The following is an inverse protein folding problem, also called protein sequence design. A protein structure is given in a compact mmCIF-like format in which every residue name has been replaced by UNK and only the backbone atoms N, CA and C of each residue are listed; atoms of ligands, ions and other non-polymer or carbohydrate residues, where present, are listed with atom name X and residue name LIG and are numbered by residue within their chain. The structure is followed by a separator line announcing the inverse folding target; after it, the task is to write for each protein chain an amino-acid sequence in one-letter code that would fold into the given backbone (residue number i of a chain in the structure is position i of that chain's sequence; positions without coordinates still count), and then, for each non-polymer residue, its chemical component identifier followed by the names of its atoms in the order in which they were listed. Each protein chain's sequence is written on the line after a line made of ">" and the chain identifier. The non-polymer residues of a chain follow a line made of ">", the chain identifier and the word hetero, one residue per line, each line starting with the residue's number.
data_IF_256027952432
#
_entry.id   IF_256027952432
#
_cell.length_a   1.000
_cell.length_b   1.000
_cell.length_c   1.000
_cell.angle_alpha   90.00
_cell.angle_beta   90.00
_cell.angle_gamma   90.00
#
_symmetry.space_group_name_H-M   'P 1'
#
loop_
_entity.id
_entity.type
_entity.pdbx_description
1 polymer ?
#
# COMPACT_ATOMS: atom_id res chain seq x y z
N UNK A 1 5.24 -68.11 -2.03
CA UNK A 1 3.96 -67.07 -1.99
C UNK A 1 4.16 -65.74 -0.99
N UNK A 2 5.03 -65.80 -0.30
CA UNK A 2 5.68 -64.76 1.11
C UNK A 2 6.34 -63.52 0.32
N UNK A 3 7.11 -63.85 -0.52
CA UNK A 3 8.07 -62.92 -1.17
C UNK A 3 7.36 -62.15 -1.83
N UNK A 4 6.51 -62.30 -2.51
CA UNK A 4 5.48 -61.53 -3.89
C UNK A 4 4.59 -60.02 -2.40
N UNK A 5 3.76 -60.97 -1.41
CA UNK A 5 3.47 -59.93 -0.50
C UNK A 5 4.79 -59.44 0.33
N UNK A 6 5.92 -59.55 0.80
CA UNK A 6 6.45 -58.62 1.42
C UNK A 6 7.28 -57.05 0.21
N UNK A 7 6.81 -57.38 -1.08
CA UNK A 7 7.43 -56.54 -2.02
C UNK A 7 6.23 -55.73 -2.09
N UNK A 8 4.80 -56.37 -2.25
CA UNK A 8 3.74 -55.23 -2.33
C UNK A 8 3.45 -54.46 -1.00
N UNK A 9 4.00 -55.03 0.41
CA UNK A 9 3.72 -54.00 1.56
C UNK A 9 4.60 -53.26 2.02
N UNK A 10 6.30 -52.97 1.21
CA UNK A 10 7.17 -52.08 1.02
C UNK A 10 6.61 -51.20 -0.46
N UNK A 11 5.97 -51.35 -1.10
CA UNK A 11 5.80 -50.71 -1.90
C UNK A 11 4.88 -49.48 -2.16
N UNK A 12 3.75 -50.32 -1.42
CA UNK A 12 2.59 -49.83 -0.59
C UNK A 12 2.82 -48.47 0.59
N UNK A 13 4.02 -49.05 1.88
CA UNK A 13 4.61 -48.64 2.12
C UNK A 13 5.12 -47.10 1.99
N UNK A 14 6.23 -47.17 0.65
CA UNK A 14 6.88 -46.03 -0.20
C UNK A 14 5.58 -45.03 -0.59
N UNK A 15 4.61 -45.44 -0.74
CA UNK A 15 3.51 -45.00 -1.81
C UNK A 15 3.22 -44.08 -0.80
N UNK A 16 2.66 -44.63 0.38
CA UNK A 16 1.75 -44.05 1.89
C UNK A 16 3.05 -43.35 2.23
N UNK A 17 3.91 -43.04 2.52
CA UNK A 17 5.29 -42.34 2.70
C UNK A 17 5.23 -40.76 1.91
N UNK A 18 5.43 -41.16 0.64
CA UNK A 18 5.25 -39.56 -0.68
C UNK A 18 3.36 -39.13 -0.30
N UNK A 19 3.31 -40.00 -0.71
CA UNK A 19 1.64 -39.10 -0.05
C UNK A 19 1.50 -38.08 1.41
N UNK A 20 2.26 -38.88 2.32
CA UNK A 20 2.44 -38.56 3.68
C UNK A 20 3.11 -36.82 3.16
N UNK A 21 4.48 -36.88 2.83
CA UNK A 21 5.16 -35.61 2.37
C UNK A 21 5.00 -34.61 1.88
N UNK A 22 4.03 -34.98 0.60
CA UNK A 22 3.03 -33.99 0.02
C UNK A 22 2.44 -33.35 0.84
N UNK A 23 1.65 -34.23 1.57
CA UNK A 23 0.63 -33.67 2.80
C UNK A 23 0.78 -32.71 3.83
N UNK A 24 1.77 -33.38 4.01
CA UNK A 24 3.22 -31.93 4.92
C UNK A 24 3.67 -30.87 4.14
N UNK A 25 3.94 -30.90 3.21
CA UNK A 25 4.22 -29.86 2.15
C UNK A 25 3.01 -28.74 1.51
N UNK A 26 2.13 -29.83 1.36
CA UNK A 26 0.53 -28.93 0.96
C UNK A 26 -0.23 -27.98 2.49
N UNK A 27 0.25 -28.47 3.48
CA UNK A 27 -0.48 -28.21 4.41
C UNK A 27 0.48 -27.17 5.19
N UNK A 28 1.84 -27.09 4.99
CA UNK A 28 3.21 -26.00 5.35
C UNK A 28 2.68 -24.83 4.62
N UNK A 29 2.04 -24.90 2.98
CA UNK A 29 2.23 -23.94 2.02
C UNK A 29 0.98 -23.23 2.28
N UNK A 30 0.20 -23.97 2.57
CA UNK A 30 -1.56 -23.66 3.12
C UNK A 30 -1.34 -22.28 4.44
N UNK A 31 -0.44 -22.65 5.20
CA UNK A 31 -0.28 -22.43 6.43
C UNK A 31 0.38 -20.75 6.40
N UNK A 32 1.72 -21.18 5.72
CA UNK A 32 2.20 -20.18 5.39
C UNK A 32 1.83 -18.86 4.22
N UNK A 33 1.15 -19.29 3.31
CA UNK A 33 0.29 -18.13 2.57
C UNK A 33 -0.95 -17.62 3.72
N UNK A 34 -1.61 -17.99 4.16
CA UNK A 34 -2.67 -17.80 5.42
C UNK A 34 -1.89 -16.66 6.17
N UNK A 35 -0.52 -17.16 7.06
CA UNK A 35 0.42 -15.97 7.36
C UNK A 35 0.24 -14.95 6.99
N UNK A 36 0.82 -14.39 5.64
CA UNK A 36 1.50 -13.60 4.72
C UNK A 36 0.46 -13.13 4.64
N UNK A 37 -0.91 -13.48 4.25
CA UNK A 37 -1.99 -12.64 4.20
C UNK A 37 -2.67 -11.96 4.88
N UNK A 38 -2.31 -12.42 6.45
CA UNK A 38 -2.91 -11.99 7.49
C UNK A 38 -1.67 -11.03 8.19
N UNK A 39 -0.19 -10.87 7.67
CA UNK A 39 0.25 -10.29 7.76
C UNK A 39 0.37 -8.78 6.74
N UNK A 40 0.15 -8.76 5.66
CA UNK A 40 -0.23 -7.99 4.81
C UNK A 40 -1.58 -7.36 5.14
N UNK A 41 -2.82 -7.88 5.27
CA UNK A 41 -4.07 -7.11 5.88
C UNK A 41 -3.49 -6.01 7.09
N UNK A 42 -3.03 -7.00 8.16
CA UNK A 42 -2.75 -6.12 9.37
C UNK A 42 -1.81 -4.91 8.84
N UNK A 43 -0.84 -4.73 8.15
CA UNK A 43 -0.27 -3.28 8.13
C UNK A 43 -0.64 -2.82 7.16
N UNK A 44 -1.98 -3.12 6.22
CA UNK A 44 -3.16 -2.36 5.36
C UNK A 44 -3.72 -1.40 5.95
N UNK A 45 -4.28 -2.49 7.32
CA UNK A 45 -5.33 -1.50 8.00
C UNK A 45 -4.92 -0.88 8.95
N UNK A 46 -3.68 -0.67 9.46
CA UNK A 46 -2.72 -0.03 10.01
C UNK A 46 -2.60 1.17 9.33
N UNK A 47 -2.07 1.42 8.08
CA UNK A 47 -2.29 2.11 6.89
C UNK A 47 -3.44 3.27 7.04
N UNK A 48 -4.13 2.32 7.03
CA UNK A 48 -5.96 2.77 6.56
C UNK A 48 -6.20 3.50 8.37
N UNK A 49 -5.79 3.59 9.02
CA UNK A 49 -6.32 3.62 10.45
C UNK A 49 -5.91 5.29 10.51
N UNK A 50 -5.01 5.66 9.79
CA UNK A 50 -4.34 7.12 9.64
C UNK A 50 -4.75 7.43 8.49
N UNK A 51 -5.37 7.61 7.76
CA UNK A 51 -6.02 7.99 6.73
C UNK A 51 -7.18 9.63 6.90
N UNK A 52 -7.59 8.69 8.05
CA UNK A 52 -8.82 10.31 8.36
C UNK A 52 -7.68 11.14 9.41
N UNK A 53 -6.93 10.47 9.89
CA UNK A 53 -6.13 11.75 10.36
C UNK A 53 -5.28 12.66 9.69
N UNK A 54 -4.53 11.80 8.52
CA UNK A 54 -3.95 12.16 7.14
C UNK A 54 -4.92 13.78 6.73
N UNK A 55 -5.95 12.95 6.36
CA UNK A 55 -7.03 14.28 5.68
C UNK A 55 -7.31 15.66 6.41
N UNK A 56 -7.63 14.87 7.99
CA UNK A 56 -7.70 15.89 8.11
C UNK A 56 -6.94 17.00 8.38
N UNK A 57 -5.47 16.69 8.57
CA UNK A 57 -4.36 17.38 8.95
C UNK A 57 -4.17 18.44 7.91
N UNK A 58 -4.45 17.40 6.48
CA UNK A 58 -4.04 18.10 5.25
C UNK A 58 -5.82 19.25 5.12
N UNK A 59 -6.77 18.91 5.31
CA UNK A 59 -7.60 20.22 5.39
C UNK A 59 -7.56 21.63 6.75
N UNK A 60 -6.87 21.21 7.40
CA UNK A 60 -6.22 22.12 8.60
C UNK A 60 -5.35 23.00 7.70
N UNK A 61 -4.29 22.78 6.88
CA UNK A 61 -3.50 22.76 6.55
C UNK A 61 -4.17 24.10 5.05
N UNK A 62 -5.12 23.51 4.54
CA UNK A 62 -5.65 24.48 3.78
C UNK A 62 -6.54 25.92 4.17
N UNK A 63 -7.54 25.27 5.27
CA UNK A 63 -8.31 26.51 6.19
C UNK A 63 -7.00 27.24 6.28
N UNK A 64 -5.97 27.30 6.82
CA UNK A 64 -5.31 28.04 7.68
C UNK A 64 -4.40 28.96 6.37
N UNK A 65 -3.86 28.23 5.13
CA UNK A 65 -3.50 28.37 3.90
C UNK A 65 -4.88 29.68 3.18
N UNK A 66 -5.51 29.64 3.43
CA UNK A 66 -7.22 30.54 2.77
C UNK A 66 -7.18 31.06 3.67
N UNK A 67 -6.81 31.21 5.33
CA UNK A 67 -7.33 32.48 5.97
C UNK A 67 -5.53 33.17 6.25
N UNK A 68 -4.92 32.82 5.37
CA UNK A 68 -3.49 33.51 5.17
C UNK A 68 -2.87 33.29 6.06
N UNK A 69 -2.77 32.83 7.06
CA UNK A 69 -1.95 32.00 8.49
C UNK A 69 -1.22 31.06 7.73
N UNK A 70 0.25 31.68 6.93
CA UNK A 70 0.93 30.75 6.24
C UNK A 70 1.80 29.93 7.46
N UNK A 71 2.10 30.48 8.28
CA UNK A 71 2.76 30.08 9.23
C UNK A 71 2.28 28.57 9.79
N UNK A 72 0.94 28.94 10.41
CA UNK A 72 0.26 27.59 10.78
C UNK A 72 -0.14 26.69 9.47
N UNK A 73 -0.32 26.91 8.02
CA UNK A 73 -0.43 26.27 7.60
C UNK A 73 0.72 25.13 6.95
N UNK A 74 2.10 25.88 6.94
CA UNK A 74 3.30 24.84 7.02
C UNK A 74 3.42 24.39 8.72
N UNK A 75 3.23 24.72 9.10
CA UNK A 75 2.92 23.16 10.33
C UNK A 75 2.09 22.40 10.15
N UNK A 76 0.77 22.20 9.53
CA UNK A 76 0.22 21.75 9.42
C UNK A 76 0.84 20.62 8.18
N UNK A 77 1.21 21.35 6.75
CA UNK A 77 2.05 20.67 5.78
C UNK A 77 2.88 19.45 6.46
N UNK A 78 3.85 20.13 7.26
CA UNK A 78 5.30 19.25 7.89
C UNK A 78 4.65 17.71 8.67
N UNK A 79 3.36 18.32 9.68
CA UNK A 79 2.35 16.67 10.34
C UNK A 79 1.71 16.04 8.72
N UNK A 80 1.38 16.35 7.74
CA UNK A 80 0.77 15.72 7.39
C UNK A 80 1.96 14.84 6.13
N UNK A 81 2.96 15.36 6.33
CA UNK A 81 4.14 14.36 5.58
C UNK A 81 4.40 13.47 6.51
N UNK A 82 4.47 14.06 7.83
CA UNK A 82 4.86 13.26 8.54
C UNK A 82 4.11 11.81 8.55
N UNK A 83 2.62 12.33 8.47
CA UNK A 83 1.61 10.89 8.63
C UNK A 83 1.69 10.23 7.63
N UNK A 84 1.82 10.54 5.99
CA UNK A 84 2.05 10.41 5.18
C UNK A 84 3.20 9.09 4.86
N UNK A 85 3.88 9.27 5.43
CA UNK A 85 5.64 8.92 5.56
C UNK A 85 5.70 7.76 6.42
N UNK A 86 4.37 7.43 7.40
CA UNK A 86 4.39 6.51 8.19
C UNK A 86 3.32 5.57 6.92
N UNK A 87 2.52 6.18 6.84
CA UNK A 87 1.10 5.32 5.73
C UNK A 87 2.00 4.35 4.61
N UNK A 88 2.94 4.88 4.37
CA UNK A 88 3.98 4.58 3.01
C UNK A 88 4.77 3.22 3.98
N UNK A 89 5.35 3.70 5.12
CA UNK A 89 6.19 2.41 5.57
C UNK A 89 5.51 1.32 5.89
N UNK A 90 4.27 1.37 6.54
CA UNK A 90 2.94 0.35 6.53
C UNK A 90 3.01 -0.20 5.70
N UNK A 91 2.29 0.22 4.06
CA UNK A 91 2.15 0.05 3.05
C UNK A 91 3.40 -0.98 2.33
N UNK A 92 4.65 -0.39 2.61
CA UNK A 92 5.65 -0.98 2.47
C UNK A 92 5.75 -2.52 2.84
N UNK A 93 5.87 -2.49 4.57
CA UNK A 93 5.73 -3.72 4.98
C UNK A 93 4.97 -4.53 4.79
N UNK A 94 3.29 -4.14 4.52
CA UNK A 94 2.39 -5.12 3.68
C UNK A 94 3.05 -5.73 2.42
N UNK A 95 3.32 -4.56 1.69
CA UNK A 95 4.09 -5.46 0.23
C UNK A 95 5.41 -6.39 0.14
N UNK A 96 6.06 -6.38 1.27
CA UNK A 96 6.72 -7.76 1.72
C UNK A 96 6.09 -9.21 1.48
N UNK A 97 4.83 -9.29 2.38
CA UNK A 97 4.35 -10.00 2.24
C UNK A 97 3.21 -10.43 1.44
N UNK A 98 3.12 -9.55 0.58
CA UNK A 98 2.07 -9.43 -0.85
C UNK A 98 2.79 -10.01 -1.63
N UNK A 99 1.87 -10.96 -2.48
CA UNK A 99 1.76 -11.60 -3.84
C UNK A 99 0.93 -11.84 -4.77
N UNK A 100 0.94 -12.21 -6.06
CA UNK A 100 -0.03 -11.73 -7.16
C UNK A 100 -0.48 -10.07 -7.26
N UNK A 101 -1.66 -10.24 -7.46
CA UNK A 101 -2.29 -9.27 -7.87
C UNK A 101 -2.80 -8.01 -6.26
N UNK A 102 -2.45 -8.69 -5.52
CA UNK A 102 -2.00 -7.82 -3.83
C UNK A 102 -0.78 -7.30 -3.94
N UNK A 103 0.10 -7.74 -4.45
CA UNK A 103 1.40 -7.43 -4.65
C UNK A 103 1.52 -6.06 -5.64
N UNK A 104 0.85 -6.11 -7.05
CA UNK A 104 0.59 -5.17 -7.81
C UNK A 104 -0.21 -4.04 -7.16
N UNK A 105 -1.70 -4.28 -6.44
CA UNK A 105 -2.21 -3.65 -5.91
C UNK A 105 -1.30 -2.31 -4.90
N UNK A 106 -0.77 -2.91 -4.03
CA UNK A 106 0.36 -2.23 -3.13
C UNK A 106 1.02 -1.58 -3.54
N UNK A 107 2.13 -1.93 -4.35
CA UNK A 107 2.59 -1.51 -5.12
C UNK A 107 1.93 -0.25 -5.59
N UNK A 108 1.22 -0.43 -6.53
CA UNK A 108 0.77 1.05 -6.98
C UNK A 108 -0.28 2.23 -5.87
N UNK A 109 -0.31 1.87 -4.23
CA UNK A 109 -0.59 2.61 -3.48
C UNK A 109 0.42 3.35 -3.07
N UNK A 110 1.65 2.33 -2.90
CA UNK A 110 2.93 3.30 -2.68
C UNK A 110 3.18 3.98 -3.45
N UNK A 111 3.12 3.71 -4.73
CA UNK A 111 3.19 4.69 -6.27
C UNK A 111 2.74 5.92 -5.99
N UNK A 112 1.25 5.75 -5.68
CA UNK A 112 0.31 7.05 -5.46
C UNK A 112 0.99 8.11 -4.12
N UNK A 113 0.88 7.45 -3.07
CA UNK A 113 1.11 8.16 -1.78
C UNK A 113 2.34 8.72 -2.30
N UNK A 114 3.64 8.05 -2.86
CA UNK A 114 4.86 8.65 -2.93
C UNK A 114 4.57 10.38 -3.77
N UNK A 115 3.93 10.18 -4.86
CA UNK A 115 3.43 11.30 -5.97
C UNK A 115 2.45 12.26 -4.73
N UNK A 116 1.82 11.75 -3.82
CA UNK A 116 0.99 12.23 -2.63
C UNK A 116 2.35 13.43 -1.99
N UNK A 117 2.75 12.58 -1.46
CA UNK A 117 4.00 13.30 -0.68
C UNK A 117 5.20 14.08 -1.50
N UNK A 118 5.42 13.80 -2.24
CA UNK A 118 6.12 15.17 -3.98
C UNK A 118 4.96 16.09 -3.17
N UNK A 119 4.05 16.23 -3.84
CA UNK A 119 2.71 17.30 -3.84
C UNK A 119 2.57 17.86 -2.66
N UNK A 120 2.97 17.52 -1.42
CA UNK A 120 2.87 17.83 -0.01
C UNK A 120 4.43 18.80 0.49
N UNK A 121 5.27 17.82 -0.29
CA UNK A 121 6.84 19.05 -0.22
C UNK A 121 6.60 20.59 -1.13
N UNK A 122 6.63 20.33 -2.51
CA UNK A 122 6.15 20.93 -2.93
C UNK A 122 5.46 22.14 -2.40
N UNK A 123 3.93 21.93 -1.93
CA UNK A 123 3.16 23.07 -1.73
C UNK A 123 3.48 23.86 -0.45
N UNK A 124 4.46 22.64 0.42
CA UNK A 124 5.57 23.25 1.21
C UNK A 124 6.17 24.37 1.24
N UNK A 125 6.65 24.30 0.30
CA UNK A 125 8.21 25.27 0.05
C UNK A 125 7.15 26.49 -1.30
N UNK A 126 5.89 26.26 -1.48
CA UNK A 126 4.90 26.88 -2.21
C UNK A 126 4.91 27.82 -1.04
N UNK A 127 4.24 27.43 -0.21
CA UNK A 127 3.79 28.40 1.11
C UNK A 127 5.26 29.36 2.45
N UNK A 128 5.94 28.55 2.12
CA UNK A 128 7.44 29.23 2.08
C UNK A 128 7.69 30.53 0.76
N UNK A 129 7.85 30.34 0.06
CA UNK A 129 8.02 31.18 -1.33
C UNK A 129 6.89 32.54 -0.81
N UNK A 130 5.86 32.10 -0.74
CA UNK A 130 4.65 32.82 -0.45
C UNK A 130 4.51 33.88 0.75
N UNK A 131 5.12 33.24 1.82
CA UNK A 131 5.47 33.96 3.37
C UNK A 131 6.65 34.65 2.82
N UNK A 132 7.82 34.46 2.02
CA UNK A 132 8.75 35.46 1.69
C UNK A 132 8.19 36.70 0.49
N UNK A 133 7.21 36.37 -0.24
CA UNK A 133 6.78 36.92 -1.08
C UNK A 133 7.00 37.11 -2.89
N UNK A 134 7.86 35.73 -2.76
CA UNK A 134 8.24 35.70 -3.92
C UNK A 134 7.13 34.63 -4.40
N UNK A 135 5.82 35.49 -4.80
CA UNK A 135 5.13 34.85 -6.05
C UNK A 135 5.52 34.45 -6.64
N UNK A 136 6.08 34.40 -7.85
CA UNK A 136 6.95 34.36 -9.01
C UNK A 136 6.98 32.48 -8.84
N UNK A 137 8.39 32.39 -7.65
CA UNK A 137 8.73 31.06 -7.92
C UNK A 137 7.70 29.96 -7.17
N UNK A 138 6.60 30.40 -6.18
CA UNK A 138 5.33 30.42 -5.90
C UNK A 138 4.45 29.31 -6.77
N UNK A 139 3.98 30.68 -8.34
CA UNK A 139 3.26 30.02 -9.08
C UNK A 139 3.67 28.97 -10.04
N UNK A 140 5.74 28.87 -10.10
CA UNK A 140 5.87 27.68 -11.24
C UNK A 140 5.88 26.63 -10.12
N UNK A 141 5.66 26.30 -9.32
CA UNK A 141 5.61 24.93 -8.68
C UNK A 141 4.13 24.85 -8.40
N UNK A 142 3.21 25.66 -8.33
CA UNK A 142 1.97 25.38 -8.47
C UNK A 142 1.52 24.63 -9.80
N UNK A 143 2.48 24.86 -10.94
CA UNK A 143 1.85 24.26 -12.14
C UNK A 143 2.49 23.04 -12.39
N UNK A 144 3.97 22.93 -11.70
CA UNK A 144 4.19 21.56 -11.58
C UNK A 144 3.93 20.60 -11.06
N UNK A 145 2.36 20.98 -10.10
CA UNK A 145 1.95 20.44 -8.48
C UNK A 145 0.73 19.83 -9.55
N UNK A 146 0.42 20.00 -11.00
CA UNK A 146 -0.65 19.29 -12.08
C UNK A 146 -0.44 18.04 -12.68
N UNK A 147 1.04 18.17 -12.63
CA UNK A 147 1.56 16.57 -13.30
C UNK A 147 1.18 15.68 -12.50
N UNK A 148 1.20 15.77 -11.03
CA UNK A 148 1.68 14.93 -9.89
C UNK A 148 0.13 14.21 -9.88
N UNK A 149 -0.77 15.38 -10.09
CA UNK A 149 -2.55 14.78 -10.35
C UNK A 149 -2.79 13.95 -11.16
N UNK A 150 -2.63 13.96 -12.37
CA UNK A 150 -2.79 13.47 -13.46
C UNK A 150 -1.40 12.08 -13.42
N UNK A 151 -0.83 11.96 -13.02
CA UNK A 151 -0.02 10.46 -12.56
C UNK A 151 -0.57 9.89 -11.50
N UNK A 152 -1.21 10.78 -10.32
CA UNK A 152 -2.15 9.92 -9.32
C UNK A 152 -3.50 9.15 -10.20
N UNK A 153 -4.04 9.93 -10.95
CA UNK A 153 -6.06 9.26 -11.69
C UNK A 153 -4.87 7.96 -12.69
N UNK A 154 -4.31 8.07 -13.68
CA UNK A 154 -3.53 7.38 -13.67
C UNK A 154 -2.87 6.17 -13.31
N UNK A 155 -2.52 5.79 -12.53
CA UNK A 155 -2.20 4.95 -10.78
C UNK A 155 -3.95 4.52 -10.51
N UNK A 156 -4.53 5.21 -10.27
CA UNK A 156 -6.20 4.98 -9.64
C UNK A 156 -6.71 4.31 -10.86
N UNK A 157 -6.30 4.64 -12.49
CA UNK A 157 -7.29 3.55 -13.60
C UNK A 157 -6.49 2.53 -13.29
N UNK A 158 -5.24 2.50 -12.94
CA UNK A 158 -4.47 1.24 -13.43
C UNK A 158 -4.88 0.04 -12.14
N UNK A 159 -5.06 0.33 -10.75
CA UNK A 159 -5.66 -0.07 -9.98
C UNK A 159 -6.91 -0.41 -10.13
N UNK A 160 -7.65 0.11 -10.56
CA UNK A 160 -9.52 -0.46 -10.92
C UNK A 160 -8.99 -1.39 -11.91
N UNK A 161 -7.96 -1.04 -12.80
CA UNK A 161 -8.46 -2.45 -14.31
C UNK A 161 -7.34 -3.78 -13.50
N UNK A 162 -6.55 -3.41 -12.38
CA UNK A 162 -6.18 -4.91 -11.46
C UNK A 162 -7.76 -5.43 -10.96
N UNK A 163 -8.03 -4.71 -9.79
CA UNK A 163 -9.17 -5.03 -9.56
C UNK A 163 -10.20 -5.88 -10.60
N UNK A 164 -10.69 -5.28 -11.55
CA UNK A 164 -11.61 -5.72 -12.43
C UNK A 164 -11.18 -7.02 -12.70
N UNK A 165 -9.60 -7.52 -13.25
CA UNK A 165 -9.37 -8.77 -14.15
C UNK A 165 -9.28 -9.74 -12.58
N UNK A 166 -9.39 -9.23 -11.41
CA UNK A 166 -9.36 -9.82 -10.11
C UNK A 166 -10.63 -10.02 -9.09
N UNK A 167 -11.56 -10.26 -9.67
CA UNK A 167 -12.56 -9.65 -8.40
C UNK A 167 -12.62 -10.62 -7.07
N UNK A 168 -11.96 -11.10 -6.91
CA UNK A 168 -11.47 -12.25 -5.46
C UNK A 168 -10.84 -10.94 -4.70
N UNK A 169 -9.47 -10.69 -5.24
CA UNK A 169 -8.67 -9.40 -4.54
C UNK A 169 -9.49 -8.07 -4.77
N UNK A 170 -10.92 -7.80 -5.92
CA UNK A 170 -11.62 -7.03 -5.13
C UNK A 170 -12.54 -6.94 -4.29
N UNK A 171 -13.40 -7.99 -3.91
CA UNK A 171 -13.78 -8.49 -2.84
C UNK A 171 -13.11 -8.39 -1.47
N UNK A 172 -12.05 -8.87 -1.43
CA UNK A 172 -11.03 -9.04 -0.19
C UNK A 172 -10.43 -7.53 0.22
N UNK A 173 -10.27 -6.54 -0.86
CA UNK A 173 -9.94 -5.00 -0.39
C UNK A 173 -11.15 -4.71 0.23
N UNK A 174 -12.13 -4.70 -0.67
CA UNK A 174 -13.90 -4.07 -0.86
C UNK A 174 -13.96 -4.18 1.21
N UNK A 175 -14.10 -5.45 1.59
CA UNK A 175 -14.42 -5.87 2.57
C UNK A 175 -13.82 -5.75 3.92
N UNK A 176 -12.24 -5.93 3.51
CA UNK A 176 -11.10 -5.56 4.44
C UNK A 176 -10.27 -4.91 4.86
N UNK A 177 -10.20 -3.77 3.70
CA UNK A 177 -9.16 -2.94 3.86
C UNK A 177 -10.01 -1.20 3.34
#
# INVERSE_FOLDING_TARGET
>A
MEVKSIIEKKTLLKIAVIILVVAVAVAGYITYKNYRMAQMDKYVIQANQLVDEFNRTREEANTYAEEGDIDKAIIKVDKAIKELKEMISLAEKAYQYADGPYKEVIGLLIERDQLILQGLESWRSRLEYIKEGDYASAWELKDQEKDIITEIEKIEARKEAIKSKHPDVKQHIESKW
#
